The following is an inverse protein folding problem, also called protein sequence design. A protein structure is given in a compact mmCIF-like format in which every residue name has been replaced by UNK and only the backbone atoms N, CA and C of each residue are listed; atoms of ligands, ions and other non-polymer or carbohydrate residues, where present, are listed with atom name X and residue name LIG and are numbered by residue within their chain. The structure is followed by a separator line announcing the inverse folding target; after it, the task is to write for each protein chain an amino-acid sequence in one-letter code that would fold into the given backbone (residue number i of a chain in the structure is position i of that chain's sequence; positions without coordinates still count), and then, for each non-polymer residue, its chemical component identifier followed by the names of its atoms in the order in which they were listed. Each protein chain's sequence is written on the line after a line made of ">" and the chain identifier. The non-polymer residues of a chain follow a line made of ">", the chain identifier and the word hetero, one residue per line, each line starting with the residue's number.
data_IF_808757691818
#
_entry.id   IF_808757691818
#
_cell.length_a   1.000
_cell.length_b   1.000
_cell.length_c   1.000
_cell.angle_alpha   90.00
_cell.angle_beta   90.00
_cell.angle_gamma   90.00
#
_symmetry.space_group_name_H-M   'P 1'
#
loop_
_entity.id
_entity.type
_entity.pdbx_description
1 polymer ?
#
# COMPACT_ATOMS: atom_id res chain seq x y z
N UNK A 1 5.15 -36.12 3.02
CA UNK A 1 3.94 -35.10 2.94
C UNK A 1 4.24 -34.95 1.80
N UNK A 2 3.26 -35.43 0.99
CA UNK A 2 3.55 -35.30 -0.89
C UNK A 2 2.70 -33.81 -1.07
N UNK A 3 3.56 -33.85 -1.96
CA UNK A 3 3.29 -32.57 -2.61
C UNK A 3 1.91 -31.84 -2.81
N UNK A 4 0.87 -31.73 -2.58
CA UNK A 4 -0.59 -31.22 -3.13
C UNK A 4 -0.47 -29.90 -3.66
N UNK A 5 0.48 -28.87 -3.43
CA UNK A 5 0.36 -27.98 -4.00
C UNK A 5 1.16 -27.77 -5.17
N UNK A 6 1.78 -28.68 -5.49
CA UNK A 6 1.84 -27.80 -7.06
C UNK A 6 1.06 -28.17 -8.65
N UNK A 7 0.41 -28.72 -8.09
CA UNK A 7 -0.55 -28.94 -9.35
C UNK A 7 -1.97 -27.27 -9.30
N UNK A 8 -1.77 -26.82 -8.06
CA UNK A 8 -3.30 -26.09 -7.90
C UNK A 8 -2.97 -24.41 -9.08
N UNK A 9 -4.26 -24.25 -9.44
CA UNK A 9 -3.75 -22.81 -10.39
C UNK A 9 -5.04 -21.98 -9.83
N UNK A 10 -3.97 -20.95 -9.31
CA UNK A 10 -4.93 -19.66 -8.82
C UNK A 10 -4.57 -18.70 -9.82
N UNK A 11 -5.86 -18.10 -10.05
CA UNK A 11 -6.16 -17.01 -10.87
C UNK A 11 -6.49 -15.13 -10.05
N UNK A 12 -5.33 -14.92 -9.74
CA UNK A 12 -5.46 -13.30 -9.23
C UNK A 12 -5.97 -12.36 -10.35
N UNK A 13 -6.91 -11.40 -9.86
CA UNK A 13 -7.98 -10.37 -10.64
C UNK A 13 -7.73 -9.58 -10.18
N UNK A 14 -6.67 -8.11 -10.76
CA UNK A 14 -6.99 -6.59 -9.97
C UNK A 14 -7.49 -5.36 -11.07
N UNK A 15 -8.27 -4.67 -10.58
CA UNK A 15 -8.22 -3.63 -11.57
C UNK A 15 -7.77 -3.09 -12.64
N UNK A 16 -5.90 -2.87 -12.12
CA UNK A 16 -5.23 -2.41 -12.37
C UNK A 16 -3.95 -2.28 -12.27
N UNK A 17 -3.08 -2.72 -12.72
CA UNK A 17 -1.31 -2.24 -12.34
C UNK A 17 -0.68 -0.76 -13.05
N UNK A 18 -0.82 -0.20 -11.70
CA UNK A 18 0.20 0.84 -11.42
C UNK A 18 1.11 1.08 -10.67
N UNK A 19 2.11 2.48 -10.26
CA UNK A 19 2.97 2.63 -9.28
C UNK A 19 2.06 2.24 -7.80
N UNK A 20 0.74 2.25 -7.49
CA UNK A 20 0.37 2.31 -6.39
C UNK A 20 0.48 0.96 -5.50
N UNK A 21 0.64 0.96 -3.97
CA UNK A 21 0.68 -0.42 -2.82
C UNK A 21 -0.30 -1.31 -3.72
N UNK A 22 -1.74 -0.91 -3.79
CA UNK A 22 -2.33 -2.49 -4.28
C UNK A 22 -1.72 -2.93 -5.20
N UNK A 23 -1.60 -2.50 -6.46
CA UNK A 23 -0.64 -3.50 -7.72
C UNK A 23 1.12 -4.05 -7.15
N UNK A 24 1.54 -3.00 -6.33
CA UNK A 24 2.73 -3.17 -5.90
C UNK A 24 2.46 -5.13 -5.04
N UNK A 25 1.82 -4.88 -4.26
CA UNK A 25 1.32 -5.80 -3.29
C UNK A 25 0.95 -7.09 -3.75
N UNK A 26 0.35 -6.83 -5.14
CA UNK A 26 -0.21 -8.33 -5.87
C UNK A 26 0.19 -8.72 -6.75
N UNK A 27 1.39 -8.02 -7.14
CA UNK A 27 2.67 -8.77 -8.02
C UNK A 27 3.69 -9.46 -6.89
N UNK A 28 3.52 -8.76 -6.13
CA UNK A 28 4.99 -9.45 -4.62
C UNK A 28 4.11 -10.38 -4.30
N UNK A 29 3.10 -10.84 -4.73
CA UNK A 29 2.06 -12.05 -4.18
C UNK A 29 2.01 -12.78 -4.69
N UNK A 30 1.97 -12.50 -6.44
CA UNK A 30 1.99 -13.58 -7.23
C UNK A 30 3.32 -13.90 -7.76
N UNK A 31 4.14 -12.93 -7.79
CA UNK A 31 5.60 -13.34 -7.52
C UNK A 31 6.33 -14.52 -6.72
N UNK A 32 5.68 -13.97 -5.68
CA UNK A 32 6.39 -15.52 -4.41
C UNK A 32 5.45 -16.42 -4.63
N UNK A 33 4.08 -16.15 -4.48
CA UNK A 33 3.55 -17.42 -4.57
C UNK A 33 3.31 -18.45 -5.92
N UNK A 34 4.41 -18.14 -7.09
CA UNK A 34 4.70 -19.06 -8.29
C UNK A 34 6.01 -19.86 -7.82
N UNK A 35 6.43 -19.68 -6.90
CA UNK A 35 6.94 -20.87 -6.66
C UNK A 35 6.49 -22.32 -6.31
N UNK A 36 5.14 -21.96 -5.86
CA UNK A 36 4.34 -23.47 -5.25
C UNK A 36 3.56 -23.35 -6.14
N UNK A 37 2.66 -22.65 -6.88
CA UNK A 37 1.06 -22.82 -7.20
C UNK A 37 1.66 -22.32 -8.69
N UNK A 38 0.28 -22.46 -9.70
CA UNK A 38 0.57 -22.00 -10.78
C UNK A 38 -0.12 -20.63 -10.92
N UNK A 39 0.56 -19.62 -11.27
CA UNK A 39 -0.24 -18.04 -10.82
C UNK A 39 -0.22 -17.88 -12.24
N UNK A 40 -1.54 -17.66 -12.70
CA UNK A 40 -2.11 -16.00 -13.33
C UNK A 40 -3.04 -14.83 -13.08
N UNK A 41 -2.51 -13.73 -13.23
CA UNK A 41 -2.92 -12.58 -13.01
C UNK A 41 -3.64 -11.56 -14.21
N UNK A 42 -4.89 -11.52 -14.21
CA UNK A 42 -5.21 -10.87 -14.95
C UNK A 42 -5.67 -9.14 -14.29
N UNK A 43 -5.77 -8.26 -14.64
CA UNK A 43 -5.78 -6.47 -14.75
C UNK A 43 -6.24 -6.09 -15.78
N UNK A 44 -6.41 -4.65 -15.61
CA UNK A 44 -7.28 -4.34 -16.81
C UNK A 44 -6.52 -2.92 -16.98
N UNK A 45 -6.57 -2.40 -18.02
CA UNK A 45 -5.70 -0.90 -18.93
C UNK A 45 -5.14 0.12 -17.41
N UNK A 46 -4.00 0.34 -17.53
CA UNK A 46 -3.51 1.44 -16.56
C UNK A 46 -3.41 2.82 -17.22
N UNK A 47 -4.10 3.33 -18.07
CA UNK A 47 -4.30 4.29 -18.54
C UNK A 47 -4.61 5.58 -17.48
N UNK A 48 -5.92 5.17 -17.18
CA UNK A 48 -6.75 6.46 -16.20
C UNK A 48 -5.78 6.12 -14.96
N UNK A 49 -4.60 5.49 -14.77
CA UNK A 49 -3.28 6.38 -13.50
C UNK A 49 -2.72 7.48 -14.06
N UNK A 50 -2.85 8.15 -15.03
CA UNK A 50 -1.88 8.95 -15.55
C UNK A 50 -0.74 8.88 -15.05
N UNK A 51 0.16 7.71 -15.29
CA UNK A 51 1.52 7.55 -14.98
C UNK A 51 2.16 7.92 -15.90
N UNK A 52 3.75 8.90 -15.21
CA UNK A 52 4.73 9.05 -16.44
C UNK A 52 5.34 7.90 -17.10
N UNK A 53 6.42 7.93 -18.17
CA UNK A 53 6.83 7.25 -18.87
C UNK A 53 7.80 6.38 -17.43
N UNK A 54 8.25 7.16 -16.61
CA UNK A 54 9.47 6.80 -15.87
C UNK A 54 8.36 5.36 -15.19
N UNK A 55 7.23 5.88 -14.47
CA UNK A 55 6.05 4.85 -13.67
C UNK A 55 5.69 3.68 -14.43
N UNK A 56 5.62 3.96 -16.16
CA UNK A 56 4.84 3.11 -16.53
C UNK A 56 6.67 1.71 -16.88
N UNK A 57 7.47 2.56 -17.12
CA UNK A 57 9.14 1.69 -17.31
C UNK A 57 8.59 0.78 -16.14
N UNK A 58 8.94 1.51 -14.64
CA UNK A 58 8.95 0.44 -13.35
C UNK A 58 7.92 -0.59 -13.26
N UNK A 59 6.55 -0.33 -14.00
CA UNK A 59 5.25 -1.27 -13.91
C UNK A 59 5.54 -2.26 -14.94
N UNK A 60 6.24 -1.90 -16.24
CA UNK A 60 6.32 -2.64 -17.12
C UNK A 60 7.60 -3.59 -16.73
N UNK A 61 8.60 -3.21 -16.14
CA UNK A 61 9.76 -4.34 -15.43
C UNK A 61 9.80 -5.51 -14.56
N UNK A 62 8.02 -4.71 -13.51
CA UNK A 62 7.58 -5.74 -12.85
C UNK A 62 6.95 -6.63 -13.30
N UNK A 63 5.80 -6.47 -14.39
CA UNK A 63 5.66 -7.50 -14.97
C UNK A 63 6.07 -8.53 -15.44
N UNK A 64 7.34 -7.69 -16.31
CA UNK A 64 8.27 -8.61 -16.86
C UNK A 64 9.29 -9.50 -15.91
N UNK A 65 9.67 -9.16 -14.65
CA UNK A 65 9.93 -10.07 -13.71
C UNK A 65 8.57 -11.30 -12.63
N UNK A 66 7.66 -10.84 -13.18
CA UNK A 66 6.22 -11.49 -12.81
C UNK A 66 6.88 -13.01 -13.77
N UNK A 67 6.65 -12.46 -15.26
CA UNK A 67 6.56 -13.47 -16.33
C UNK A 67 7.51 -14.14 -16.11
N UNK A 68 9.05 -13.79 -16.10
CA UNK A 68 10.08 -14.79 -16.02
C UNK A 68 9.96 -15.85 -14.26
N UNK A 69 9.24 -15.30 -14.01
CA UNK A 69 8.92 -16.21 -12.57
C UNK A 69 7.80 -17.38 -12.86
N UNK A 70 7.43 -17.61 -14.04
CA UNK A 70 6.55 -18.07 -14.16
C UNK A 70 4.72 -17.74 -14.23
N UNK A 71 4.49 -16.46 -13.41
CA UNK A 71 3.44 -16.07 -13.98
C UNK A 71 2.68 -15.25 -15.30
N UNK A 72 1.41 -16.43 -15.24
CA UNK A 72 0.73 -15.17 -16.65
C UNK A 72 -0.30 -14.38 -16.26
N UNK A 73 0.21 -13.38 -17.47
CA UNK A 73 -0.08 -12.20 -17.53
C UNK A 73 -1.31 -12.05 -18.45
N UNK A 74 -2.64 -11.88 -18.07
CA UNK A 74 -3.52 -11.31 -18.99
C UNK A 74 -4.04 -9.82 -18.72
N UNK A 75 -4.67 -9.57 -19.95
CA UNK A 75 -5.20 -8.25 -19.88
C UNK A 75 -7.17 -7.95 -19.96
N UNK A 76 -7.62 -7.64 -19.36
CA UNK A 76 -9.01 -7.75 -19.81
C UNK A 76 -9.13 -6.39 -19.97
N UNK A 77 -9.45 -5.93 -21.11
CA UNK A 77 -9.60 -4.87 -21.73
C UNK A 77 -10.68 -3.88 -21.16
N UNK A 78 -12.06 -3.81 -20.63
CA UNK A 78 -12.95 -3.72 -20.65
C UNK A 78 -12.65 -3.42 -19.00
N UNK A 79 -12.46 -4.04 -18.41
CA UNK A 79 -11.95 -3.51 -16.96
C UNK A 79 -10.75 -2.07 -16.81
N UNK A 80 -11.55 -1.07 -16.51
CA UNK A 80 -11.80 0.12 -16.12
C UNK A 80 -11.72 0.74 -14.86
N UNK A 81 -11.30 1.93 -13.93
CA UNK A 81 -11.08 1.88 -12.74
C UNK A 81 -12.28 2.90 -13.12
N UNK A 82 -12.72 3.76 -13.62
CA UNK A 82 -14.06 4.45 -13.64
C UNK A 82 -15.46 3.90 -13.86
N UNK A 83 -16.57 4.01 -13.11
CA UNK A 83 -18.11 3.71 -13.35
C UNK A 83 -18.17 3.81 -14.60
N UNK A 84 -18.30 2.43 -15.45
CA UNK A 84 -18.74 2.91 -16.81
C UNK A 84 -19.42 1.29 -17.01
N UNK A 85 -21.08 1.59 -16.86
CA UNK A 85 -22.01 0.16 -16.99
C UNK A 85 -21.92 -0.35 -18.25
N UNK A 86 -21.50 0.00 -19.50
CA UNK A 86 -21.17 -0.77 -20.87
C UNK A 86 -19.68 -1.59 -20.81
N UNK A 87 -18.76 -1.05 -20.22
CA UNK A 87 -17.50 -1.58 -20.15
C UNK A 87 -17.67 -3.17 -18.75
N UNK A 88 -18.35 -2.06 -17.31
CA UNK A 88 -18.58 -3.32 -16.49
C UNK A 88 -18.59 -4.36 -16.79
N UNK A 89 -20.19 -4.28 -17.83
CA UNK A 89 -20.65 -5.94 -18.43
C UNK A 89 -19.79 -6.24 -19.57
N UNK A 90 -19.18 -5.81 -19.79
CA UNK A 90 -17.94 -6.37 -20.93
C UNK A 90 -16.66 -7.04 -20.24
N UNK A 91 -16.36 -6.31 -19.47
CA UNK A 91 -15.48 -6.26 -18.31
C UNK A 91 -15.92 -8.11 -17.80
N UNK A 92 -17.04 -8.11 -17.30
CA UNK A 92 -17.69 -9.40 -16.06
C UNK A 92 -17.97 -10.33 -17.52
N UNK A 93 -18.18 -10.37 -19.06
CA UNK A 93 -17.41 -11.16 -19.77
C UNK A 93 -16.71 -11.62 -20.22
N UNK A 94 -15.55 -11.07 -20.16
CA UNK A 94 -14.17 -11.13 -20.27
C UNK A 94 -13.38 -11.70 -19.22
N UNK A 95 -13.87 -11.36 -17.85
CA UNK A 95 -12.81 -12.51 -16.94
C UNK A 95 -13.95 -13.71 -16.60
N UNK A 96 -14.79 -13.95 -17.12
CA UNK A 96 -16.06 -15.06 -17.00
C UNK A 96 -15.27 -16.13 -18.72
N UNK A 97 -14.89 -15.45 -19.53
CA UNK A 97 -14.11 -16.02 -20.66
C UNK A 97 -12.69 -16.88 -19.67
N UNK A 98 -12.09 -15.49 -19.13
CA UNK A 98 -10.60 -16.17 -18.76
C UNK A 98 -10.67 -17.21 -17.68
N UNK A 99 -12.50 -17.38 -17.02
CA UNK A 99 -11.67 -18.70 -16.00
C UNK A 99 -12.58 -19.66 -16.34
N UNK A 100 -13.66 -19.64 -17.43
CA UNK A 100 -13.87 -20.87 -18.20
C UNK A 100 -12.61 -20.96 -18.70
N UNK A 101 -11.58 -20.53 -19.24
CA UNK A 101 -10.14 -21.25 -20.17
C UNK A 101 -9.33 -21.66 -19.47
N UNK A 102 -9.15 -20.92 -18.51
CA UNK A 102 -7.79 -20.99 -16.88
C UNK A 102 -8.58 -22.42 -16.06
N UNK A 103 -9.59 -22.43 -15.69
CA UNK A 103 -10.25 -23.38 -14.61
C UNK A 103 -9.48 -23.39 -13.60
N UNK A 104 -9.27 -22.19 -13.14
CA UNK A 104 -8.65 -21.87 -12.03
C UNK A 104 -9.35 -22.81 -10.51
N UNK A 105 -8.57 -22.98 -9.81
CA UNK A 105 -8.85 -23.71 -8.22
C UNK A 105 -9.27 -23.03 -7.12
N UNK A 106 -8.59 -21.49 -7.36
CA UNK A 106 -8.67 -20.31 -6.70
C UNK A 106 -8.95 -19.11 -7.53
N UNK A 107 -9.66 -18.15 -7.39
CA UNK A 107 -10.18 -16.60 -7.80
C UNK A 107 -9.45 -15.97 -6.50
N UNK A 108 -8.84 -15.28 -6.56
CA UNK A 108 -8.25 -14.18 -5.75
C UNK A 108 -8.61 -13.00 -6.29
N UNK A 109 -9.65 -12.00 -5.39
CA UNK A 109 -9.96 -10.46 -6.67
C UNK A 109 -9.16 -9.51 -5.58
N UNK A 110 -8.82 -8.41 -6.19
CA UNK A 110 -8.05 -7.69 -5.88
C UNK A 110 -9.08 -6.00 -6.40
N UNK A 111 -8.70 -5.17 -4.99
CA UNK A 111 -9.78 -3.72 -5.25
C UNK A 111 -11.18 -4.17 -5.49
N UNK A 112 -11.85 -2.88 -4.95
CA UNK A 112 -13.33 -3.08 -4.89
C UNK A 112 -14.30 -3.58 -6.80
N UNK A 113 -13.42 -2.89 -7.77
CA UNK A 113 -14.23 -3.09 -9.21
C UNK A 113 -13.73 -4.65 -9.64
N UNK A 114 -12.79 -4.96 -9.67
CA UNK A 114 -12.51 -6.78 -9.70
C UNK A 114 -12.72 -7.17 -9.15
N UNK A 115 -12.91 -6.94 -7.24
CA UNK A 115 -13.37 -7.85 -6.52
C UNK A 115 -14.73 -8.31 -6.83
N UNK A 116 -15.86 -7.33 -7.12
CA UNK A 116 -17.22 -7.35 -7.40
C UNK A 116 -17.40 -8.51 -9.07
N UNK A 117 -17.02 -7.75 -9.92
CA UNK A 117 -16.96 -8.36 -11.37
C UNK A 117 -16.44 -10.11 -11.12
N UNK A 118 -14.94 -9.90 -10.18
CA UNK A 118 -14.47 -10.91 -10.47
C UNK A 118 -15.07 -12.11 -9.45
N UNK A 119 -15.38 -12.03 -8.27
CA UNK A 119 -16.03 -12.67 -7.48
C UNK A 119 -17.54 -13.16 -8.12
N UNK A 120 -18.21 -12.45 -8.44
CA UNK A 120 -19.45 -12.58 -9.16
C UNK A 120 -19.31 -13.78 -10.24
N UNK A 121 -18.41 -13.52 -11.33
CA UNK A 121 -18.03 -14.59 -11.73
C UNK A 121 -17.72 -15.53 -11.81
N UNK A 122 -16.74 -15.93 -10.82
CA UNK A 122 -15.75 -16.68 -10.12
C UNK A 122 -17.37 -17.87 -9.88
N UNK A 123 -17.64 -17.13 -8.79
CA UNK A 123 -19.42 -17.50 -7.98
C UNK A 123 -19.91 -18.42 -9.26
N UNK A 124 -20.82 -17.72 -10.74
CA UNK A 124 -21.53 -18.79 -11.47
C UNK A 124 -21.01 -19.26 -12.38
N UNK A 125 -19.40 -19.38 -12.39
CA UNK A 125 -18.41 -20.65 -13.00
C UNK A 125 -18.90 -21.67 -12.51
N UNK A 126 -18.91 -21.75 -10.75
CA UNK A 126 -18.62 -22.81 -9.71
C UNK A 126 -17.04 -22.68 -9.34
N UNK A 127 -16.16 -22.29 -9.21
CA UNK A 127 -14.84 -22.21 -9.33
C UNK A 127 -15.08 -22.30 -7.45
N UNK A 128 -13.92 -23.26 -7.29
CA UNK A 128 -14.08 -23.85 -5.78
C UNK A 128 -13.92 -23.23 -4.77
N UNK A 129 -13.19 -21.93 -4.64
CA UNK A 129 -12.91 -21.25 -4.04
C UNK A 129 -12.44 -19.67 -4.50
N UNK A 130 -12.97 -18.71 -4.25
CA UNK A 130 -13.21 -17.16 -4.06
C UNK A 130 -12.81 -16.71 -2.71
N UNK A 131 -11.40 -15.83 -2.61
CA UNK A 131 -10.59 -14.86 -1.67
C UNK A 131 -11.09 -13.68 -2.54
N UNK A 132 -10.82 -13.02 -1.50
CA UNK A 132 -10.78 -11.35 -1.95
C UNK A 132 -10.23 -10.70 -0.90
N UNK A 133 -9.20 -9.93 -1.17
CA UNK A 133 -8.43 -8.83 -0.28
C UNK A 133 -8.97 -7.08 -0.92
N UNK A 134 -9.19 -6.23 -0.41
CA UNK A 134 -9.95 -4.74 -0.78
C UNK A 134 -8.93 -4.00 -0.57
N UNK A 135 -7.39 -4.15 -0.18
CA UNK A 135 -6.74 -3.27 0.14
C UNK A 135 -7.31 -1.91 0.21
N UNK A 136 -7.95 -1.89 1.32
CA UNK A 136 -8.67 -0.61 2.22
C UNK A 136 -9.56 -0.73 1.28
N UNK A 137 -10.80 -0.69 2.31
CA UNK A 137 -12.20 -0.05 1.93
C UNK A 137 -12.40 1.15 2.11
N UNK A 138 -13.94 1.46 0.80
CA UNK A 138 -14.23 2.67 0.76
C UNK A 138 -15.51 2.66 1.92
N UNK A 139 -15.86 2.16 2.74
CA UNK A 139 -17.18 2.60 3.99
C UNK A 139 -16.98 3.82 4.24
N UNK A 140 -15.78 4.50 4.42
CA UNK A 140 -15.80 5.46 4.53
C UNK A 140 -14.66 6.62 4.31
N UNK A 141 -14.77 7.69 4.13
CA UNK A 141 -13.72 8.95 4.14
C UNK A 141 -13.32 9.02 2.01
N UNK A 142 -13.75 8.31 1.35
CA UNK A 142 -13.64 8.12 0.14
C UNK A 142 -14.80 9.07 -0.78
N UNK A 143 -15.71 8.66 -0.58
CA UNK A 143 -17.09 9.07 -0.82
C UNK A 143 -18.56 10.07 -0.07
N UNK A 144 -19.47 10.33 -0.68
CA UNK A 144 -20.80 10.96 0.02
C UNK A 144 -20.96 9.13 0.89
N UNK A 145 -21.80 9.82 1.87
CA UNK A 145 -22.67 8.55 2.53
C UNK A 145 -23.38 7.94 1.84
N UNK A 146 -23.99 8.50 1.00
CA UNK A 146 -24.84 7.34 -0.10
C UNK A 146 -23.92 7.02 -1.00
N UNK A 147 -23.53 6.94 -1.48
CA UNK A 147 -22.17 5.73 -2.13
C UNK A 147 -21.48 4.99 -1.53
N UNK A 148 -21.19 5.66 -0.06
CA UNK A 148 -20.45 4.65 0.91
C UNK A 148 -21.42 3.33 0.90
N UNK A 149 -22.89 3.78 1.15
CA UNK A 149 -23.85 2.92 1.98
C UNK A 149 -23.84 1.74 0.83
N UNK A 150 -23.68 1.99 0.02
CA UNK A 150 -24.20 1.41 -1.88
C UNK A 150 -22.99 0.40 -1.90
N UNK A 151 -22.02 0.99 -1.75
CA UNK A 151 -20.38 0.14 -1.63
C UNK A 151 -20.83 -0.69 -0.64
N UNK A 152 -21.05 -0.41 0.21
CA UNK A 152 -20.81 -1.78 1.84
C UNK A 152 -21.96 -2.60 1.30
N UNK A 153 -23.62 -1.97 1.03
CA UNK A 153 -24.39 -3.51 0.68
C UNK A 153 -23.91 -3.66 -0.26
N UNK A 154 -23.30 -3.18 -1.34
CA UNK A 154 -22.64 -4.61 -2.32
C UNK A 154 -21.49 -5.40 -1.91
N UNK A 155 -20.66 -4.66 -1.04
CA UNK A 155 -19.38 -5.64 -0.32
C UNK A 155 -20.25 -6.83 0.70
N UNK A 156 -21.34 -6.34 1.12
CA UNK A 156 -22.06 -7.35 1.92
C UNK A 156 -22.40 -8.23 1.44
N UNK A 157 -23.55 -7.91 0.30
CA UNK A 157 -23.96 -9.04 -0.72
C UNK A 157 -22.90 -10.11 -1.14
N UNK A 158 -21.73 -9.72 -1.64
CA UNK A 158 -20.38 -10.18 -2.53
C UNK A 158 -19.94 -11.02 -1.43
N UNK A 159 -19.83 -10.45 -0.02
CA UNK A 159 -19.56 -11.56 0.92
C UNK A 159 -19.71 -12.77 1.24
N UNK A 160 -21.33 -13.28 0.48
CA UNK A 160 -21.86 -14.21 1.02
C UNK A 160 -21.33 -15.08 0.15
N UNK A 161 -20.77 -15.01 -1.12
CA UNK A 161 -20.73 -15.58 -2.32
C UNK A 161 -18.63 -15.86 -2.18
N UNK A 162 -17.62 -15.17 -0.95
CA UNK A 162 -16.50 -15.19 -0.97
C UNK A 162 -16.35 -16.46 0.38
N UNK A 163 -15.50 -16.94 0.45
CA UNK A 163 -15.06 -18.38 1.11
C UNK A 163 -13.92 -17.23 2.22
N UNK A 164 -12.81 -16.51 1.58
CA UNK A 164 -12.27 -15.62 2.86
C UNK A 164 -11.73 -14.50 2.67
N UNK A 165 -11.98 -13.37 3.24
CA UNK A 165 -11.41 -11.69 2.66
C UNK A 165 -10.02 -11.97 3.63
N UNK A 166 -9.28 -10.88 2.60
CA UNK A 166 -8.12 -10.84 3.44
C UNK A 166 -8.11 -9.74 3.95
N UNK A 167 -7.84 -9.50 4.93
CA UNK A 167 -8.22 -8.05 5.79
C UNK A 167 -6.21 -7.12 5.54
N UNK A 168 -5.68 -6.12 5.56
CA UNK A 168 -3.77 -5.75 5.72
C UNK A 168 -4.20 -5.19 7.18
N UNK A 169 -5.02 -5.20 7.74
CA UNK A 169 -5.01 -4.96 9.20
C UNK A 169 -5.74 -5.25 10.20
N UNK A 170 -5.88 -4.95 11.74
CA UNK A 170 -6.37 -5.47 12.58
C UNK A 170 -7.85 -4.15 12.49
N UNK A 171 -7.53 -3.12 11.89
CA UNK A 171 -8.96 -2.13 12.06
C UNK A 171 -9.56 -2.53 10.60
N UNK A 172 -9.37 -2.46 9.57
CA UNK A 172 -9.78 -3.60 8.47
C UNK A 172 -10.88 -4.58 8.65
N UNK A 173 -10.16 -5.33 9.78
CA UNK A 173 -10.68 -6.36 10.51
C UNK A 173 -12.02 -6.20 10.77
N UNK A 174 -11.68 -5.23 11.86
CA UNK A 174 -13.00 -4.90 12.61
C UNK A 174 -13.66 -4.07 11.96
N UNK A 175 -13.47 -3.02 11.25
CA UNK A 175 -14.81 -2.32 10.12
C UNK A 175 -15.40 -3.42 9.42
N UNK A 176 -15.06 -4.49 8.98
CA UNK A 176 -15.86 -5.99 8.14
C UNK A 176 -16.83 -6.55 9.69
N UNK A 177 -16.59 -6.61 10.88
CA UNK A 177 -17.11 -6.61 12.02
C UNK A 177 -18.24 -5.93 12.08
N UNK A 178 -17.60 -4.75 12.59
CA UNK A 178 -18.23 -3.91 12.48
C UNK A 178 -19.91 -3.15 12.05
N UNK A 179 -19.15 -3.11 11.00
CA UNK A 179 -20.26 -2.83 9.35
C UNK A 179 -21.27 -4.26 9.33
N UNK A 180 -21.22 -5.36 9.72
CA UNK A 180 -21.91 -6.85 9.32
C UNK A 180 -21.52 -7.38 7.98
N UNK A 181 -20.54 -6.72 7.24
CA UNK A 181 -20.22 -7.01 6.21
C UNK A 181 -19.94 -8.56 5.91
N UNK A 182 -18.76 -9.33 6.49
CA UNK A 182 -18.96 -10.55 6.90
C UNK A 182 -18.47 -10.81 8.42
N UNK A 183 -18.84 -12.18 8.55
CA UNK A 183 -18.70 -13.12 9.85
C UNK A 183 -17.18 -13.16 10.30
N UNK A 184 -17.03 -13.16 11.61
CA UNK A 184 -15.50 -13.44 11.90
C UNK A 184 -14.55 -14.80 10.94
N UNK A 185 -15.20 -15.78 11.04
CA UNK A 185 -15.23 -17.13 9.99
C UNK A 185 -14.50 -16.75 9.11
N UNK A 186 -14.63 -15.77 8.17
CA UNK A 186 -14.63 -15.82 7.15
C UNK A 186 -13.25 -14.50 6.70
N UNK A 187 -13.23 -13.75 8.04
CA UNK A 187 -11.83 -12.67 7.66
C UNK A 187 -11.03 -13.69 8.24
N UNK A 188 -9.09 -13.13 7.63
CA UNK A 188 -8.12 -13.21 7.98
C UNK A 188 -7.15 -12.20 7.49
N UNK A 189 -7.08 -12.16 9.03
CA UNK A 189 -6.18 -10.70 8.48
C UNK A 189 -4.07 -11.02 8.16
N UNK A 190 -3.70 -10.68 6.84
CA UNK A 190 -2.59 -10.70 6.00
C UNK A 190 -2.22 -9.38 5.83
N UNK A 191 -1.11 -9.06 6.35
CA UNK A 191 -0.63 -7.64 5.72
C UNK A 191 0.00 -7.25 4.35
N UNK A 192 -0.42 -6.36 4.12
CA UNK A 192 0.81 -5.82 2.95
C UNK A 192 2.34 -6.52 2.69
N UNK A 193 2.90 -6.71 2.23
CA UNK A 193 4.60 -7.30 2.30
C UNK A 193 5.19 -6.15 1.59
N UNK A 194 6.58 -6.29 1.95
CA UNK A 194 7.92 -5.11 1.60
C UNK A 194 8.76 -5.80 1.68
N UNK A 195 9.29 -5.66 0.38
CA UNK A 195 10.72 -6.14 -0.27
C UNK A 195 11.61 -5.88 0.86
N UNK A 196 11.96 -6.32 2.00
CA UNK A 196 13.02 -6.11 2.94
C UNK A 196 14.41 -5.93 2.60
N UNK A 197 14.77 -6.89 1.85
CA UNK A 197 16.31 -6.42 0.96
C UNK A 197 16.66 -5.22 0.23
N UNK A 198 15.74 -4.72 -0.41
CA UNK A 198 15.76 -3.52 -1.30
C UNK A 198 15.96 -2.48 -0.09
N UNK A 199 15.66 -2.22 1.28
CA UNK A 199 16.23 -1.45 2.13
C UNK A 199 16.85 -1.61 3.19
N UNK A 200 17.14 -2.85 3.76
CA UNK A 200 18.36 -3.38 4.57
C UNK A 200 19.34 -3.61 4.18
N UNK A 201 19.95 -3.79 3.08
CA UNK A 201 21.27 -4.11 2.55
C UNK A 201 22.18 -2.67 2.11
N UNK A 202 21.33 -1.39 2.26
CA UNK A 202 21.97 -0.85 2.28
C UNK A 202 22.85 -0.33 3.35
N UNK A 203 24.50 -0.57 2.57
CA UNK A 203 25.71 -0.01 4.00
C UNK A 203 26.18 1.14 3.78
N UNK A 204 26.10 2.28 3.16
CA UNK A 204 26.19 3.48 2.99
C UNK A 204 26.19 4.05 3.99
N UNK A 205 27.07 5.13 4.37
CA UNK A 205 26.52 6.10 5.35
C UNK A 205 25.11 7.45 5.22
N UNK A 206 24.47 7.89 5.94
CA UNK A 206 23.51 8.48 5.53
C UNK A 206 23.96 9.74 5.16
N UNK A 207 25.27 10.35 4.95
CA UNK A 207 25.46 11.54 4.31
C UNK A 207 26.09 11.13 3.15
N UNK A 208 26.36 10.31 2.58
CA UNK A 208 26.15 9.68 1.30
C UNK A 208 25.55 9.92 0.77
N UNK A 209 24.22 9.56 0.86
CA UNK A 209 22.46 10.04 0.65
C UNK A 209 22.12 11.60 0.65
N UNK A 210 22.76 12.17 1.97
CA UNK A 210 22.47 13.67 1.79
C UNK A 210 23.17 14.40 0.30
N UNK A 211 24.69 14.25 0.38
CA UNK A 211 24.94 14.80 -0.46
C UNK A 211 24.73 14.11 -1.73
N UNK A 212 24.47 13.10 -2.30
CA UNK A 212 23.16 12.73 -3.40
C UNK A 212 22.03 14.04 -4.10
N UNK A 213 21.82 14.02 -3.00
CA UNK A 213 20.72 14.87 -3.00
C UNK A 213 20.89 16.61 -2.76
N UNK A 214 22.40 17.00 -2.27
CA UNK A 214 22.68 18.30 -2.01
C UNK A 214 22.53 18.67 -1.14
N UNK A 215 22.37 17.87 0.02
CA UNK A 215 21.46 18.43 1.15
C UNK A 215 23.48 18.34 2.12
N UNK A 216 23.45 19.23 2.92
CA UNK A 216 24.56 18.64 4.04
C UNK A 216 24.33 18.10 5.33
N UNK A 217 25.37 17.76 5.28
CA UNK A 217 25.67 16.25 6.32
C UNK A 217 25.05 16.99 8.14
N UNK A 218 24.89 18.31 8.01
CA UNK A 218 24.65 18.95 9.51
C UNK A 218 22.79 19.60 9.32
N UNK A 219 22.46 19.30 8.07
CA UNK A 219 21.01 19.88 7.74
C UNK A 219 19.89 18.75 8.08
N UNK A 220 18.89 18.53 9.01
CA UNK A 220 18.20 18.24 9.48
C UNK A 220 17.00 17.52 8.09
N UNK A 221 16.61 16.09 8.41
CA UNK A 221 15.90 16.18 7.18
C UNK A 221 14.33 15.80 7.37
N UNK A 222 13.16 16.38 7.31
CA UNK A 222 12.07 15.63 7.39
C UNK A 222 11.54 15.19 5.93
N UNK A 223 11.14 13.94 6.06
CA UNK A 223 10.20 13.36 4.55
C UNK A 223 9.47 12.84 4.69
N UNK A 224 8.57 12.82 3.28
CA UNK A 224 7.05 12.30 2.98
C UNK A 224 7.58 11.61 1.69
N UNK A 225 6.91 10.27 1.76
CA UNK A 225 7.31 9.49 0.32
C UNK A 225 5.70 8.95 0.27
N UNK A 226 4.73 9.31 -0.99
CA UNK A 226 3.63 9.01 -0.92
C UNK A 226 2.71 9.87 -2.03
N UNK A 227 1.75 9.33 -2.22
CA UNK A 227 0.67 10.59 -3.27
C UNK A 227 1.04 11.78 -2.59
N UNK A 228 0.74 12.77 -3.51
CA UNK A 228 0.26 13.90 -2.78
C UNK A 228 -1.07 14.96 -3.16
N UNK A 229 -2.21 13.74 -2.03
CA UNK A 229 -3.49 14.24 -2.42
C UNK A 229 -4.09 14.02 -1.30
N UNK A 230 -5.33 14.75 -1.01
CA UNK A 230 -5.99 15.16 0.05
C UNK A 230 -6.42 14.10 0.98
N UNK A 231 -6.15 13.11 1.11
CA UNK A 231 -6.62 12.04 2.14
C UNK A 231 -5.02 11.36 2.81
N UNK A 232 -4.07 11.93 1.70
CA UNK A 232 -2.15 11.67 2.32
C UNK A 232 -1.93 12.82 3.10
N UNK A 233 -2.57 13.70 3.62
CA UNK A 233 -3.08 15.28 4.07
C UNK A 233 -1.40 16.25 3.72
N UNK A 234 -0.57 15.96 3.02
CA UNK A 234 0.36 16.55 2.84
C UNK A 234 0.85 17.94 3.13
N UNK A 235 -0.20 18.84 3.17
CA UNK A 235 -0.88 19.81 3.47
C UNK A 235 0.07 19.92 5.02
N UNK A 236 -1.06 19.23 5.92
CA UNK A 236 -1.31 19.45 7.21
C UNK A 236 0.60 19.27 7.36
N UNK A 237 1.38 18.42 6.72
CA UNK A 237 2.86 18.10 7.10
C UNK A 237 3.56 19.28 6.73
N UNK A 238 2.96 20.67 5.41
CA UNK A 238 3.82 21.45 5.49
C UNK A 238 3.29 22.31 6.57
N UNK A 239 2.05 22.26 6.91
CA UNK A 239 1.90 23.50 7.84
C UNK A 239 2.26 23.15 9.25
N UNK A 240 2.28 22.06 9.51
CA UNK A 240 3.49 21.81 10.86
C UNK A 240 4.90 21.90 10.33
N UNK A 241 5.30 21.49 9.88
CA UNK A 241 6.96 22.73 9.61
C UNK A 241 6.74 23.71 9.77
N UNK A 242 5.65 24.52 9.14
CA UNK A 242 6.12 26.49 10.17
C UNK A 242 6.56 26.30 11.12
N UNK A 243 5.75 25.91 12.10
CA UNK A 243 6.26 25.98 13.83
C UNK A 243 7.12 25.27 14.09
N UNK A 244 7.81 24.25 13.42
CA UNK A 244 8.69 23.28 13.26
C UNK A 244 10.60 24.53 13.02
N UNK A 245 9.97 24.54 11.79
CA UNK A 245 11.33 25.77 11.33
C UNK A 245 11.34 27.17 12.50
N UNK A 246 10.17 27.52 13.00
CA UNK A 246 10.44 28.55 14.06
C UNK A 246 11.96 28.28 15.01
N UNK A 247 11.84 26.85 15.75
CA UNK A 247 12.87 26.26 16.41
C UNK A 247 14.32 25.93 15.67
N UNK A 248 13.62 25.15 14.70
CA UNK A 248 15.05 24.34 13.95
C UNK A 248 14.94 25.01 12.28
N UNK A 249 15.27 26.28 12.22
CA UNK A 249 16.06 27.11 10.93
C UNK A 249 16.16 26.30 9.54
N UNK A 250 17.03 25.09 10.03
CA UNK A 250 17.96 24.89 9.30
C UNK A 250 17.01 23.29 8.36
N UNK A 251 16.19 22.94 9.04
CA UNK A 251 15.87 21.64 8.25
C UNK A 251 15.03 21.92 7.48
N UNK A 252 15.25 20.76 6.57
CA UNK A 252 14.60 20.70 4.88
C UNK A 252 13.30 19.71 5.19
N UNK A 253 12.41 19.87 4.24
CA UNK A 253 11.19 19.49 4.02
C UNK A 253 11.65 18.56 2.42
N UNK A 254 11.28 17.51 2.78
CA UNK A 254 11.41 16.40 1.31
C UNK A 254 10.01 15.83 1.22
N UNK A 255 9.19 16.10 -0.02
CA UNK A 255 8.22 15.59 -0.82
C UNK A 255 9.06 14.55 -1.81
N UNK A 256 8.62 13.32 -1.55
CA UNK A 256 8.84 12.28 -2.64
C UNK A 256 7.36 11.79 -2.96
N UNK A 257 6.81 11.70 -4.23
CA UNK A 257 5.88 11.56 -5.05
C UNK A 257 5.48 12.60 -6.04
N UNK A 258 3.63 12.29 -6.73
CA UNK A 258 3.00 12.98 -7.32
C UNK A 258 2.16 13.15 -6.60
N UNK A 259 0.85 14.04 -7.24
CA UNK A 259 -0.60 13.99 -6.92
C UNK A 259 -1.09 15.35 -6.89
N UNK A 260 -2.84 15.62 -7.07
CA UNK A 260 -2.86 16.53 -7.64
C UNK A 260 -3.01 18.13 -6.37
N UNK A 261 -1.94 17.80 -5.39
CA UNK A 261 -1.85 18.77 -4.19
C UNK A 261 -0.57 19.57 -4.58
N UNK A 262 0.31 18.76 -5.80
CA UNK A 262 1.63 18.96 -5.56
C UNK A 262 1.53 20.90 -6.34
N UNK A 263 1.20 20.91 -7.02
CA UNK A 263 0.97 22.68 -7.92
C UNK A 263 0.62 23.36 -6.95
N UNK A 264 -0.52 23.01 -5.65
CA UNK A 264 -0.96 24.11 -4.53
C UNK A 264 -0.18 24.20 -3.71
N UNK A 265 0.79 22.89 -2.93
CA UNK A 265 1.89 22.63 -2.23
C UNK A 265 3.13 23.51 -2.21
N UNK A 266 3.48 23.62 -4.01
CA UNK A 266 4.66 24.60 -4.30
C UNK A 266 4.05 26.26 -4.09
N UNK A 267 2.95 26.27 -4.91
CA UNK A 267 2.61 27.53 -4.34
C UNK A 267 2.05 28.46 -3.39
N UNK A 268 1.92 27.20 -1.97
CA UNK A 268 1.78 27.58 -0.78
C UNK A 268 3.48 27.88 0.03
N UNK A 269 4.67 27.37 -0.24
CA UNK A 269 5.61 27.26 -0.24
C UNK A 269 6.40 28.42 -0.36
N UNK A 270 5.76 28.72 -1.81
CA UNK A 270 6.45 30.40 -2.18
C UNK A 270 5.97 31.18 -1.55
N UNK A 271 4.16 31.31 -1.68
CA UNK A 271 3.34 32.86 -1.12
C UNK A 271 4.14 32.43 0.36
N UNK A 272 4.31 32.10 1.35
CA UNK A 272 5.02 32.08 2.50
C UNK A 272 6.44 32.01 3.04
N UNK A 273 7.03 32.52 1.54
CA UNK A 273 8.89 32.46 1.30
C UNK A 273 9.86 31.46 2.00
N UNK A 274 8.93 29.88 1.83
CA UNK A 274 9.64 28.66 2.50
C UNK A 274 10.11 28.15 1.23
N UNK A 275 10.33 28.36 -0.06
CA UNK A 275 10.64 27.62 -0.67
C UNK A 275 12.02 27.00 -1.17
N UNK A 276 12.67 27.67 -0.27
CA UNK A 276 13.69 26.83 0.09
C UNK A 276 14.16 25.85 0.79
N UNK A 277 13.87 25.93 1.85
CA UNK A 277 13.64 24.94 2.94
C UNK A 277 12.26 23.72 2.25
N UNK A 278 11.85 23.75 0.91
CA UNK A 278 11.12 22.78 0.89
C UNK A 278 11.46 21.98 -0.90
N UNK A 279 11.77 20.69 -0.43
CA UNK A 279 12.42 20.06 -2.05
C UNK A 279 11.27 19.17 -2.33
N UNK A 280 10.58 19.18 -3.31
CA UNK A 280 9.63 18.18 -4.00
C UNK A 280 10.54 17.33 -4.94
N UNK A 281 10.89 16.27 -5.22
CA UNK A 281 11.67 15.18 -5.55
C UNK A 281 10.61 14.47 -7.07
N UNK A 282 9.00 14.97 -6.89
CA UNK A 282 8.80 14.13 -8.19
C UNK A 282 8.27 12.58 -7.46
N UNK A 283 7.97 11.79 -8.18
CA UNK A 283 7.85 10.55 -8.32
C UNK A 283 9.26 9.86 -8.29
N UNK A 284 9.97 9.04 -7.82
CA UNK A 284 11.42 8.30 -7.74
C UNK A 284 10.79 6.71 -7.81
N UNK A 285 11.68 6.16 -8.20
CA UNK A 285 11.98 4.26 -8.27
C UNK A 285 12.95 4.06 -7.00
N UNK A 286 13.97 4.72 -6.94
CA UNK A 286 14.69 5.23 -5.88
C UNK A 286 14.78 5.16 -4.74
N UNK A 287 13.86 5.01 -4.10
CA UNK A 287 13.28 4.98 -2.87
C UNK A 287 14.46 5.00 -1.53
N UNK A 288 14.78 3.46 -2.23
CA UNK A 288 15.63 2.77 -0.90
C UNK A 288 17.12 3.90 -0.85
N UNK A 289 17.11 4.38 -1.96
CA UNK A 289 18.68 5.62 -1.94
C UNK A 289 17.93 6.96 -1.40
N UNK A 290 16.82 7.30 -0.80
CA UNK A 290 16.37 8.69 -0.25
C UNK A 290 16.35 8.49 1.10
N UNK A 291 15.20 7.17 1.18
CA UNK A 291 14.61 7.24 2.88
C UNK A 291 16.19 7.57 3.81
N UNK A 292 17.18 6.77 3.84
CA UNK A 292 17.93 6.74 4.46
C UNK A 292 18.65 8.11 4.58
N UNK A 293 18.66 9.34 3.62
CA UNK A 293 19.02 10.70 3.73
C UNK A 293 18.02 11.83 5.09
N UNK A 294 16.97 10.62 5.41
CA UNK A 294 16.10 10.85 6.15
C UNK A 294 16.43 11.22 7.18
N UNK A 295 15.89 12.10 8.13
CA UNK A 295 15.97 11.84 9.79
C UNK A 295 15.00 11.66 10.85
N UNK A 296 13.63 12.20 10.18
CA UNK A 296 12.41 11.54 10.77
C UNK A 296 11.45 11.43 9.74
N UNK A 297 10.66 10.28 9.54
CA UNK A 297 9.92 10.57 8.30
C UNK A 297 8.19 10.26 8.91
N UNK A 298 7.96 10.91 8.19
CA UNK A 298 5.95 11.67 8.44
C UNK A 298 5.22 11.39 7.41
N UNK A 299 4.27 10.53 7.99
CA UNK A 299 2.67 10.25 7.34
C UNK A 299 1.95 10.29 7.85
N UNK A 300 0.97 11.87 7.30
CA UNK A 300 0.14 12.74 8.58
C UNK A 300 -1.50 12.01 7.45
N UNK A 301 -1.50 10.60 7.22
CA UNK A 301 -2.84 10.48 6.43
C UNK A 301 -4.05 10.85 6.97
N UNK A 302 -4.83 11.37 6.25
CA UNK A 302 -6.56 10.95 7.07
C UNK A 302 -7.33 9.37 7.24
N UNK A 303 -6.91 8.73 6.35
CA UNK A 303 -7.32 7.17 6.24
C UNK A 303 -6.26 6.56 5.55
N UNK A 304 -5.91 5.06 6.08
CA UNK A 304 -4.90 4.80 5.64
C UNK A 304 -4.73 3.25 5.97
N UNK A 305 -5.00 2.17 4.78
CA UNK A 305 -5.14 0.89 4.70
C UNK A 305 -4.18 0.15 5.81
N UNK A 306 -2.81 0.34 5.64
CA UNK A 306 -1.38 -0.22 6.00
C UNK A 306 -0.55 0.72 6.28
N UNK A 307 0.06 1.56 5.07
CA UNK A 307 0.78 2.27 4.89
C UNK A 307 1.76 1.69 4.85
N UNK A 308 2.31 0.88 3.72
CA UNK A 308 3.54 -0.17 3.34
C UNK A 308 4.81 0.73 3.15
N UNK A 309 4.96 2.28 3.12
CA UNK A 309 5.96 3.44 3.18
C UNK A 309 6.05 3.43 4.43
N UNK A 310 5.76 3.51 5.46
CA UNK A 310 5.86 3.49 7.14
C UNK A 310 7.11 1.88 7.20
N UNK A 311 7.01 0.52 6.81
CA UNK A 311 7.71 -0.49 6.46
C UNK A 311 9.19 -0.31 5.87
N UNK A 312 8.90 0.59 4.56
CA UNK A 312 10.38 0.92 3.95
C UNK A 312 11.42 1.51 4.67
N UNK A 313 10.57 3.09 5.01
CA UNK A 313 11.27 3.74 6.35
C UNK A 313 11.81 3.17 7.91
N UNK A 314 11.07 2.09 8.18
CA UNK A 314 11.25 0.83 9.63
C UNK A 314 12.61 -0.05 9.12
N UNK A 315 12.68 -0.11 8.16
CA UNK A 315 13.99 -1.14 7.61
C UNK A 315 15.36 0.11 7.31
N UNK A 316 14.74 1.16 7.22
CA UNK A 316 15.93 2.14 7.25
C UNK A 316 16.10 2.74 8.31
N UNK A 317 15.38 2.55 9.33
CA UNK A 317 15.93 2.63 10.83
C UNK A 317 15.66 4.36 10.71
N UNK A 318 14.12 4.41 10.03
CA UNK A 318 14.25 5.89 10.38
C UNK A 318 12.99 5.95 11.64
N UNK A 319 13.12 6.40 12.83
CA UNK A 319 12.21 7.09 13.72
C UNK A 319 10.57 7.57 13.25
N UNK A 320 9.33 7.76 13.14
CA UNK A 320 8.08 7.97 12.19
C UNK A 320 7.42 9.25 13.09
N UNK A 321 6.58 9.31 12.83
CA UNK A 321 5.58 10.60 12.97
C UNK A 321 4.57 10.38 11.96
N UNK A 322 2.93 9.61 12.56
CA UNK A 322 2.14 9.75 11.36
C UNK A 322 0.63 9.42 12.57
N UNK A 323 -0.19 9.91 11.81
CA UNK A 323 -1.15 10.08 12.23
C UNK A 323 -2.31 8.30 12.09
N UNK A 324 -2.57 8.76 13.60
CA UNK A 324 -3.47 7.34 14.42
C UNK A 324 -4.77 7.23 13.64
N UNK A 325 -4.30 6.64 12.79
CA UNK A 325 -5.34 5.94 11.36
C UNK A 325 -5.11 4.49 10.89
N UNK A 326 -6.25 3.50 10.73
CA UNK A 326 -6.15 2.14 10.24
C UNK A 326 -5.38 1.79 10.56
N UNK A 327 -4.37 0.85 9.67
CA UNK A 327 -3.23 0.06 10.09
C UNK A 327 -2.51 0.61 10.63
N UNK A 328 -1.73 1.72 10.48
CA UNK A 328 -0.41 3.02 10.79
C UNK A 328 -0.46 2.33 12.17
N UNK A 329 -1.55 2.22 13.19
CA UNK A 329 -1.63 1.77 14.24
C UNK A 329 -0.81 0.73 15.08
N UNK A 330 -0.83 -0.03 13.92
CA UNK A 330 0.02 -1.36 14.27
C UNK A 330 0.90 -1.44 14.00
N UNK A 331 1.28 -0.36 12.87
CA UNK A 331 3.02 -0.27 12.47
C UNK A 331 3.71 0.80 13.53
N UNK A 332 3.09 1.77 13.76
CA UNK A 332 3.33 2.55 14.87
C UNK A 332 3.34 2.51 16.23
N UNK A 333 4.47 1.78 17.21
CA UNK A 333 3.80 2.04 18.46
C UNK A 333 4.58 2.79 19.06
N UNK A 334 3.60 3.55 19.70
CA UNK A 334 3.44 5.03 20.21
C UNK A 334 5.36 5.11 21.16
N UNK A 335 6.00 5.73 21.00
CA UNK A 335 7.04 6.01 22.01
C UNK A 335 7.99 4.87 21.90
N UNK A 336 7.55 3.39 20.83
CA UNK A 336 8.83 2.71 20.59
C UNK A 336 9.82 2.74 19.36
N UNK A 337 9.13 3.03 17.89
CA UNK A 337 9.65 3.23 17.08
C UNK A 337 9.00 4.64 16.45
N UNK A 338 8.28 5.45 17.11
CA UNK A 338 7.67 6.78 16.75
C UNK A 338 6.61 7.47 17.36
N UNK A 339 5.94 8.26 16.87
CA UNK A 339 4.90 8.94 17.86
C UNK A 339 3.76 8.78 16.81
N UNK A 340 2.44 8.45 17.60
CA UNK A 340 0.98 8.66 16.60
C UNK A 340 0.61 9.93 17.27
N UNK A 341 0.04 10.71 16.27
CA UNK A 341 -0.69 11.76 16.45
C UNK A 341 -1.97 11.91 16.02
N UNK A 342 -2.96 12.69 16.03
CA UNK A 342 -4.49 12.92 16.06
C UNK A 342 -4.16 13.42 14.89
N UNK A 343 -5.30 12.83 13.73
CA UNK A 343 -5.32 12.88 12.48
C UNK A 343 -5.58 14.37 11.75
N UNK A 344 -4.97 15.28 11.06
CA UNK A 344 -5.15 16.86 10.84
C UNK A 344 -4.72 17.68 11.74
N UNK A 345 -4.13 17.49 13.05
CA UNK A 345 -3.47 18.07 14.33
C UNK A 345 -2.56 18.59 13.62
N UNK A 346 -1.98 19.84 13.59
CA UNK A 346 -1.17 20.88 12.91
C UNK A 346 0.00 20.69 14.06
N UNK A 347 -0.61 20.73 15.40
CA UNK A 347 0.15 21.44 16.71
C UNK A 347 0.68 19.97 17.32
N UNK A 348 0.08 18.77 17.45
CA UNK A 348 0.57 17.45 17.83
C UNK A 348 1.82 17.01 16.77
N UNK A 349 1.15 17.17 15.38
CA UNK A 349 2.27 16.83 14.26
C UNK A 349 3.81 17.26 14.84
N UNK A 350 3.83 18.94 14.54
CA UNK A 350 4.87 19.75 14.66
C UNK A 350 5.40 19.50 16.05
N UNK A 351 4.79 19.21 17.16
CA UNK A 351 5.46 18.99 18.44
C UNK A 351 6.34 17.23 18.46
N UNK A 352 5.72 16.29 18.11
CA UNK A 352 6.37 15.13 17.96
C UNK A 352 7.71 15.37 17.13
N UNK A 353 7.19 15.95 15.61
CA UNK A 353 8.59 16.13 14.64
C UNK A 353 9.61 16.91 15.72
N UNK A 354 9.44 18.18 16.62
CA UNK A 354 10.38 18.64 16.97
C UNK A 354 11.02 17.92 18.24
N UNK A 355 10.50 16.61 18.99
CA UNK A 355 10.93 16.17 19.50
C UNK A 355 11.98 15.02 19.53
N UNK A 356 11.56 14.75 18.02
CA UNK A 356 12.87 14.13 17.30
C UNK A 356 14.06 14.60 16.77
N UNK A 357 13.44 15.67 16.25
CA UNK A 357 14.49 16.85 15.96
C UNK A 357 15.55 17.01 16.91
N UNK A 358 15.02 17.28 18.10
CA UNK A 358 16.06 17.52 19.44
C UNK A 358 17.07 16.55 19.68
N UNK A 359 16.28 15.62 19.58
CA UNK A 359 17.40 14.09 20.47
C UNK A 359 17.92 13.12 19.42
N UNK A 360 19.21 13.31 18.96
CA UNK A 360 19.32 12.40 18.25
C UNK A 360 19.78 10.77 18.54
N UNK A 361 19.59 10.52 19.81
CA UNK A 361 19.63 8.83 20.48
C UNK A 361 18.39 8.87 20.77
N UNK A 362 17.35 9.60 20.64
CA UNK A 362 15.88 9.11 20.38
C UNK A 362 15.90 8.28 19.06
N UNK A 363 16.05 9.40 18.29
CA UNK A 363 15.67 8.97 16.81
C UNK A 363 16.69 7.58 16.56
N UNK A 364 17.89 7.48 17.12
CA UNK A 364 18.89 6.12 16.55
C UNK A 364 17.89 5.00 17.49
N UNK A 365 17.44 5.07 18.71
CA UNK A 365 16.74 3.99 19.60
C UNK A 365 15.64 3.60 18.83
N UNK A 366 14.58 4.38 18.44
CA UNK A 366 13.49 4.49 18.10
C UNK A 366 13.40 3.82 16.23
N UNK A 367 14.86 3.89 15.52
CA UNK A 367 14.80 3.45 14.49
C UNK A 367 15.43 1.86 14.79
N UNK A 368 16.18 2.27 15.36
CA UNK A 368 17.11 0.64 15.66
C UNK A 368 15.32 -0.30 16.11
N UNK A 369 14.59 0.14 16.76
CA UNK A 369 13.13 -0.61 17.32
C UNK A 369 12.07 -0.76 15.71
N UNK A 370 12.25 0.27 14.79
CA UNK A 370 11.38 0.30 13.47
C UNK A 370 11.74 -1.09 13.33
N UNK A 371 13.66 -1.11 12.95
CA UNK A 371 14.06 -2.55 12.38
C UNK A 371 13.59 -3.80 12.94
N UNK A 372 13.21 -4.03 14.18
CA UNK A 372 12.79 -5.12 14.50
C UNK A 372 11.25 -5.56 14.31
N UNK A 373 10.55 -4.23 14.11
CA UNK A 373 9.11 -3.91 14.05
C UNK A 373 8.54 -4.86 12.54
N UNK A 374 9.83 -4.29 11.44
CA UNK A 374 9.62 -4.62 10.53
C UNK A 374 10.16 -5.64 9.85
N UNK A 375 10.11 -6.72 10.72
CA UNK A 375 10.86 -7.93 10.13
C UNK A 375 9.27 -8.77 10.08
N UNK A 376 8.67 -8.36 10.80
CA UNK A 376 6.91 -8.98 10.43
C UNK A 376 6.03 -8.86 9.49
N UNK A 377 6.67 -7.72 8.34
CA UNK A 377 5.99 -7.11 7.30
C UNK A 377 6.61 -7.66 6.23
N UNK A 378 7.49 -8.38 6.01
CA UNK A 378 8.12 -9.25 5.20
C UNK A 378 7.40 -9.51 3.62
N UNK A 379 7.52 -9.23 2.87
CA UNK A 379 7.20 -10.14 1.24
C UNK A 379 6.99 -11.33 1.54
N UNK A 380 7.95 -12.25 2.20
CA UNK A 380 8.20 -13.95 2.80
C UNK A 380 7.41 -14.11 3.37
N UNK A 381 7.28 -13.28 4.43
CA UNK A 381 5.69 -13.60 5.49
C UNK A 381 4.48 -13.48 4.94
N UNK A 382 4.27 -12.38 4.14
CA UNK A 382 3.10 -12.49 3.52
C UNK A 382 2.70 -13.83 2.50
N UNK A 383 3.43 -13.98 1.85
CA UNK A 383 3.51 -15.29 0.94
C UNK A 383 3.25 -16.30 1.41
N UNK A 384 3.95 -16.60 2.58
CA UNK A 384 3.87 -17.70 3.20
C UNK A 384 2.29 -17.41 3.96
N UNK A 385 1.74 -16.68 4.87
CA UNK A 385 0.37 -16.46 5.11
C UNK A 385 -0.27 -16.59 4.21
N UNK A 386 -0.19 -16.25 2.81
CA UNK A 386 -1.31 -16.38 1.42
C UNK A 386 -1.28 -17.83 1.34
N UNK A 387 -0.02 -18.50 1.40
CA UNK A 387 -0.13 -19.97 1.00
C UNK A 387 -0.48 -20.94 1.54
N UNK A 388 -0.41 -20.55 3.45
CA UNK A 388 -1.32 -21.17 4.63
C UNK A 388 -2.75 -20.89 4.29
N UNK A 389 -3.00 -20.17 3.90
CA UNK A 389 -4.34 -19.60 3.52
C UNK A 389 -5.01 -20.39 2.52
N UNK A 390 -4.42 -20.77 1.23
CA UNK A 390 -4.57 -21.71 0.56
C UNK A 390 -4.62 -22.93 0.26
N UNK A 391 -3.91 -23.22 1.22
CA UNK A 391 -3.45 -25.11 1.45
C UNK A 391 -5.10 -24.98 2.75
N UNK A 392 -4.90 -24.00 3.53
CA UNK A 392 -6.27 -24.52 4.46
C UNK A 392 -7.54 -24.90 3.53
N UNK A 393 -7.66 -24.11 2.70
CA UNK A 393 -8.92 -24.00 2.15
C UNK A 393 -9.04 -25.52 0.95
N UNK A 394 -7.67 -25.25 0.20
CA UNK A 394 -7.80 -26.71 -0.80
C UNK A 394 -8.11 -28.12 0.17
N UNK A 395 -7.40 -28.00 1.77
CA UNK A 395 -8.26 -28.88 2.76
C UNK A 395 -9.36 -29.46 3.16
N UNK A 396 -9.82 -27.80 3.58
CA UNK A 396 -11.32 -27.84 3.58
C UNK A 396 -12.85 -29.13 2.80
N UNK A 397 -12.09 -29.55 1.44
CA UNK A 397 -12.85 -30.10 0.60
C UNK A 397 -12.18 -31.37 0.33
N UNK A 398 -11.34 -32.17 0.89
CA UNK A 398 -10.44 -33.29 0.56
C UNK A 398 -10.89 -34.14 1.94
#
# INVERSE_FOLDING_TARGET
>A
MENISSNCDILHIITRLDSGGSAQNTLISCIGLSKRYRISLAHGPSKESNMTPQEQSFVLEKIEIAKGRGVKIFLIPSLVRRIDPIKDIRAFFEISSLIRSQRPDIVHTHTSKAGILGRWAAWLLGVPYIVHTPHGHVFYGHFSRVISMLFLIIEKVSSHITNRIVALSEGELKDYIRYSVSGPSKLVKIHSGVDMDRFSKIKEAKGVFKKRLGISDTDLTVGYVGWLMHVKAPHILLNAMMEVWEEFPQTLLLFVGKGPLENRLKRLAKDRGIDNKVRFLGWRRDIEKIMPALDVFVLPSLNEGMGRVLVEAMCCGIPIVASKVGGITELVRNGENGYLVEPGNVNSLSHAIKQLLRDERLRERMGKRGKEIAKEYSSEGMTQLLSDLYDSLIKEKG
#
